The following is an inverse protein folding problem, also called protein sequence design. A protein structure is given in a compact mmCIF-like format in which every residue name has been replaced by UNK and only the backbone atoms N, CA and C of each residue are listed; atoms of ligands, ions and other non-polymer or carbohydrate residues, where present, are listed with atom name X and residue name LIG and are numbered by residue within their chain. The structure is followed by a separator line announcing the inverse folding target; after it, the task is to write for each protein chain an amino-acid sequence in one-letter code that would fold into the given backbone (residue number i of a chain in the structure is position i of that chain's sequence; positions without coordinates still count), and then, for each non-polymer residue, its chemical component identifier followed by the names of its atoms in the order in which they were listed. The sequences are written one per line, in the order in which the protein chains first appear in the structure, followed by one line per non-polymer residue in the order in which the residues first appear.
data_IF_639136820572
#
_entry.id   IF_639136820572
#
_cell.length_a   1.000
_cell.length_b   1.000
_cell.length_c   1.000
_cell.angle_alpha   90.00
_cell.angle_beta   90.00
_cell.angle_gamma   90.00
#
_symmetry.space_group_name_H-M   'P 1'
#
loop_
_entity.id
_entity.type
_entity.pdbx_description
1 polymer ?
#
# COMPACT_ATOMS: atom_id res chain seq x y z
N UNK A 1 7.10 -13.22 -12.29
CA UNK A 1 5.49 -12.94 -13.11
C UNK A 1 4.66 -11.45 -12.73
N UNK A 2 4.06 -11.04 -13.70
CA UNK A 2 2.88 -10.59 -13.31
C UNK A 2 1.87 -10.27 -12.25
N UNK A 3 2.30 -9.47 -11.50
CA UNK A 3 1.10 -9.34 -10.41
C UNK A 3 -0.49 -9.50 -10.59
N UNK A 4 -1.24 -10.17 -10.33
CA UNK A 4 -2.63 -10.79 -10.64
C UNK A 4 -3.30 -9.13 -10.46
N UNK A 5 -4.33 -8.66 -11.19
CA UNK A 5 -4.75 -7.92 -11.28
C UNK A 5 -6.34 -8.10 -9.86
N UNK A 6 -6.13 -9.13 -9.52
CA UNK A 6 -7.38 -9.18 -7.98
C UNK A 6 -6.55 -8.49 -7.29
N UNK A 7 -5.44 -7.97 -7.03
CA UNK A 7 -4.74 -7.47 -5.70
C UNK A 7 -4.98 -5.81 -6.13
N UNK A 8 -5.79 -5.46 -6.80
CA UNK A 8 -5.74 -3.54 -6.85
C UNK A 8 -6.70 -3.41 -7.89
N UNK A 9 -7.44 -2.03 -7.87
CA UNK A 9 -8.27 -1.58 -8.63
C UNK A 9 -7.70 -0.69 -9.47
N UNK A 10 -6.34 0.32 -9.44
CA UNK A 10 -5.96 0.48 -10.28
C UNK A 10 -4.43 1.04 -10.21
N UNK A 11 -3.48 1.48 -10.92
CA UNK A 11 -2.30 1.41 -11.14
C UNK A 11 -2.35 3.54 -10.41
N UNK A 12 -1.15 3.28 -9.47
CA UNK A 12 -0.63 4.49 -8.76
C UNK A 12 0.60 4.63 -9.17
N UNK A 13 0.94 5.90 -9.95
CA UNK A 13 2.58 6.70 -10.28
C UNK A 13 2.64 7.31 -8.99
N UNK A 14 3.75 6.77 -8.58
CA UNK A 14 4.49 7.56 -7.32
C UNK A 14 5.71 8.33 -7.88
N UNK A 15 5.47 9.47 -7.32
CA UNK A 15 6.50 10.29 -7.94
C UNK A 15 7.79 10.34 -6.13
N UNK A 16 8.54 9.57 -6.72
CA UNK A 16 9.95 10.01 -5.90
C UNK A 16 10.95 10.90 -5.91
N UNK A 17 11.83 10.87 -5.00
CA UNK A 17 12.92 12.01 -5.04
C UNK A 17 13.69 12.44 -6.03
N UNK A 18 13.85 11.16 -6.98
CA UNK A 18 14.43 11.30 -8.47
C UNK A 18 14.47 10.58 -9.49
N UNK A 19 13.38 11.28 -9.64
CA UNK A 19 12.17 11.06 -11.19
C UNK A 19 12.78 9.65 -11.78
N UNK A 20 12.49 9.13 -10.53
CA UNK A 20 12.55 7.28 -11.07
C UNK A 20 11.26 6.91 -11.17
N UNK A 21 10.28 7.27 -11.78
CA UNK A 21 8.83 6.50 -11.93
C UNK A 21 8.59 5.12 -11.42
N UNK A 22 8.22 5.22 -9.93
CA UNK A 22 7.61 4.10 -9.46
C UNK A 22 6.37 4.04 -9.08
N UNK A 23 5.64 2.67 -9.41
CA UNK A 23 3.97 2.47 -9.55
C UNK A 23 3.95 1.35 -8.40
N UNK A 24 2.44 1.22 -8.04
CA UNK A 24 2.25 0.61 -7.05
C UNK A 24 0.35 0.35 -7.82
N UNK A 25 0.21 -1.20 -6.81
CA UNK A 25 -1.68 -1.49 -7.39
C UNK A 25 -2.14 -0.81 -5.91
N UNK A 26 -3.39 0.18 -6.37
CA UNK A 26 -4.00 0.77 -5.40
C UNK A 26 -5.55 0.09 -4.90
N UNK A 27 -5.93 -0.15 -4.09
CA UNK A 27 -7.41 -0.35 -4.27
C UNK A 27 -7.32 0.86 -2.55
N UNK A 28 -8.87 1.12 -2.85
CA UNK A 28 -9.51 1.70 -1.82
C UNK A 28 -10.66 1.67 -1.42
N UNK A 29 -11.26 0.75 -0.25
CA UNK A 29 -12.34 0.51 0.71
C UNK A 29 -12.98 1.10 1.10
N UNK A 30 -14.20 2.08 1.05
CA UNK A 30 -15.02 2.71 2.32
C UNK A 30 -15.45 1.81 2.89
N UNK A 31 -14.81 2.56 4.63
CA UNK A 31 -15.62 1.62 5.65
C UNK A 31 -16.35 2.92 6.59
N UNK A 32 -17.54 3.05 6.60
CA UNK A 32 -17.95 4.11 7.29
C UNK A 32 -17.39 5.33 7.18
N UNK A 33 -16.64 6.10 8.16
CA UNK A 33 -15.69 7.62 7.70
C UNK A 33 -14.27 7.26 7.26
N UNK A 34 -14.00 6.08 7.34
CA UNK A 34 -12.54 5.85 7.33
C UNK A 34 -12.43 5.21 5.73
N UNK A 35 -11.23 5.05 5.46
CA UNK A 35 -10.59 4.96 3.86
C UNK A 35 -8.96 4.12 3.91
N UNK A 36 -9.95 2.71 3.35
CA UNK A 36 -8.95 1.73 3.80
C UNK A 36 -8.27 1.77 2.66
N UNK A 37 -6.83 2.41 2.28
CA UNK A 37 -5.61 2.03 1.24
C UNK A 37 -4.82 1.00 0.95
N UNK A 38 -4.80 0.26 0.70
CA UNK A 38 -4.67 -0.98 0.21
C UNK A 38 -3.33 -0.61 -0.99
N UNK A 39 -1.89 -0.79 -0.47
CA UNK A 39 -0.88 -0.08 -2.30
C UNK A 39 -0.02 -2.19 -2.00
N UNK A 40 -0.78 -2.38 -3.41
CA UNK A 40 0.25 -3.85 -3.79
C UNK A 40 1.89 -3.57 -3.80
N UNK A 41 2.67 -3.94 -4.04
CA UNK A 41 4.05 -3.83 -4.83
C UNK A 41 4.00 -4.66 -5.70
N UNK A 42 4.80 -3.95 -7.28
CA UNK A 42 4.63 -4.06 -8.27
C UNK A 42 6.03 -4.66 -8.77
N UNK A 43 6.89 -5.75 -8.13
CA UNK A 43 8.48 -5.60 -8.25
C UNK A 43 8.93 -5.59 -9.81
N UNK A 44 8.11 -6.33 -10.47
CA UNK A 44 8.55 -5.87 -11.94
C UNK A 44 8.23 -4.73 -12.98
N UNK A 45 7.44 -3.75 -11.90
CA UNK A 45 7.26 -2.39 -12.98
C UNK A 45 8.76 -1.50 -11.89
N UNK A 46 9.27 -1.74 -10.87
CA UNK A 46 9.93 -1.24 -9.65
C UNK A 46 11.72 -1.29 -9.85
N UNK A 47 12.23 -1.76 -10.76
CA UNK A 47 13.70 -2.59 -11.46
C UNK A 47 14.05 -1.38 -9.99
N UNK A 48 15.11 -1.86 -9.35
CA UNK A 48 15.82 -1.51 -8.31
C UNK A 48 15.30 -0.54 -6.95
N UNK A 49 13.96 -0.36 -6.37
CA UNK A 49 13.69 0.37 -5.40
C UNK A 49 12.17 -0.16 -5.29
N UNK A 50 11.63 -0.59 -3.46
CA UNK A 50 11.05 -1.08 -3.06
C UNK A 50 9.92 0.24 -2.94
N UNK A 51 8.44 0.49 -3.42
CA UNK A 51 7.88 1.73 -3.25
C UNK A 51 7.47 1.61 -1.85
N UNK A 52 7.25 0.53 -1.09
CA UNK A 52 7.32 1.06 0.23
C UNK A 52 8.33 1.05 1.09
N UNK A 53 9.69 1.14 1.19
CA UNK A 53 10.56 1.84 1.07
C UNK A 53 10.18 3.18 1.14
N UNK A 54 9.47 3.89 0.81
CA UNK A 54 9.07 5.50 1.37
C UNK A 54 7.53 5.46 1.01
N UNK A 55 7.35 4.63 2.11
CA UNK A 55 5.08 4.22 2.52
C UNK A 55 4.49 5.60 2.74
N UNK A 56 5.72 6.70 4.28
CA UNK A 56 5.45 7.45 4.21
C UNK A 56 4.40 8.51 3.14
N UNK A 57 5.52 8.95 2.27
CA UNK A 57 5.85 9.29 0.96
C UNK A 57 4.60 9.74 0.28
N UNK A 58 4.48 7.88 -0.17
CA UNK A 58 3.30 7.38 -0.49
C UNK A 58 2.16 7.32 -0.60
N UNK A 59 1.93 7.23 0.88
CA UNK A 59 0.41 7.35 1.67
C UNK A 59 0.25 8.38 1.54
N UNK A 60 1.17 9.73 1.84
CA UNK A 60 0.93 10.92 1.37
C UNK A 60 0.26 11.73 0.11
N UNK A 61 1.08 10.85 -0.93
CA UNK A 61 0.82 11.10 -2.36
C UNK A 61 -0.75 10.35 -2.74
N UNK A 62 -1.20 9.57 -2.11
CA UNK A 62 -2.48 8.85 -2.49
C UNK A 62 -3.37 9.56 -1.65
N UNK A 63 -3.39 9.92 -0.56
CA UNK A 63 -3.88 11.25 0.46
C UNK A 63 -4.67 12.40 -0.14
N UNK A 64 -3.49 13.26 -0.86
CA UNK A 64 -3.35 14.51 -1.79
C UNK A 64 -4.44 13.90 -2.89
N UNK A 65 -4.32 12.80 -3.92
CA UNK A 65 -4.42 12.47 -5.09
C UNK A 65 -5.97 12.46 -5.36
N UNK A 66 -6.53 11.56 -3.59
CA UNK A 66 -8.01 11.36 -3.38
C UNK A 66 -8.63 11.59 -2.91
N UNK A 67 -8.47 13.07 -1.80
CA UNK A 67 -8.89 13.79 -1.30
C UNK A 67 -8.96 13.09 0.16
N UNK A 68 -8.42 12.84 0.53
CA UNK A 68 -7.99 11.69 1.53
C UNK A 68 -7.54 12.31 2.75
N UNK A 69 -8.56 12.79 3.96
CA UNK A 69 -7.50 12.86 4.68
C UNK A 69 -6.77 12.02 5.45
N UNK A 70 -5.63 12.34 5.78
CA UNK A 70 -4.70 10.87 6.57
C UNK A 70 -5.21 10.85 8.03
N UNK A 71 -5.84 11.36 8.44
CA UNK A 71 -6.57 11.26 10.02
C UNK A 71 -7.49 9.94 9.57
N UNK A 72 -8.35 9.83 8.21
CA UNK A 72 -9.43 8.96 8.16
C UNK A 72 -9.06 7.33 7.21
N UNK A 73 -7.58 7.53 7.32
CA UNK A 73 -6.46 6.81 6.29
C UNK A 73 -6.55 5.62 7.33
N UNK A 74 -6.68 4.21 7.22
CA UNK A 74 -5.79 3.12 7.03
C UNK A 74 -5.16 2.46 6.46
N UNK A 75 -3.93 2.01 6.25
CA UNK A 75 -2.82 2.15 5.32
C UNK A 75 -2.45 0.51 5.00
N UNK A 76 -2.41 -0.17 4.58
CA UNK A 76 -2.13 -1.57 4.28
C UNK A 76 -1.38 -1.54 2.73
N UNK A 77 0.07 -2.61 3.22
CA UNK A 77 0.92 -2.83 2.46
C UNK A 77 0.67 -4.27 1.86
N UNK A 78 0.96 -4.66 1.15
CA UNK A 78 0.74 -5.94 0.23
C UNK A 78 1.98 -6.66 -0.23
N UNK A 79 2.35 -7.56 -0.15
CA UNK A 79 3.61 -8.03 -1.03
C UNK A 79 2.73 -9.04 -1.39
N UNK A 80 2.82 -8.75 -2.79
CA UNK A 80 1.81 -10.02 -3.17
C UNK A 80 2.66 -11.30 -3.53
N UNK A 81 2.32 -12.73 -3.32
CA UNK A 81 3.24 -13.78 -4.31
C UNK A 81 3.59 -13.80 -5.66
N UNK A 82 4.65 -14.41 -6.23
CA UNK A 82 4.97 -13.78 -6.89
C UNK A 82 5.30 -15.10 -7.80
N UNK A 83 4.68 -16.44 -6.93
CA UNK A 83 4.56 -17.58 -7.56
C UNK A 83 5.84 -18.47 -7.67
N UNK A 84 6.95 -17.52 -7.65
CA UNK A 84 8.49 -18.34 -8.07
C UNK A 84 8.74 -19.66 -7.19
N UNK A 85 9.39 -20.35 -7.88
CA UNK A 85 9.42 -21.77 -7.18
C UNK A 85 10.75 -21.27 -6.17
N UNK A 86 10.81 -20.71 -5.73
CA UNK A 86 11.77 -20.64 -4.36
C UNK A 86 10.15 -20.15 -3.49
N UNK A 87 9.40 -20.42 -2.64
CA UNK A 87 8.55 -20.63 -1.92
C UNK A 87 8.81 -19.46 -0.90
N UNK A 88 9.76 -18.67 -0.51
CA UNK A 88 9.65 -17.29 0.66
C UNK A 88 8.86 -16.79 0.84
N UNK A 89 8.06 -16.27 0.17
CA UNK A 89 7.21 -14.72 -0.01
C UNK A 89 5.34 -15.69 -0.32
N UNK A 90 4.89 -16.33 1.09
CA UNK A 90 3.48 -15.93 1.03
C UNK A 90 2.56 -14.87 1.16
N UNK A 91 1.86 -14.56 0.51
CA UNK A 91 0.88 -13.21 0.79
C UNK A 91 1.21 -12.48 1.94
N UNK A 92 1.87 -11.20 2.15
CA UNK A 92 1.65 -10.33 3.06
C UNK A 92 1.35 -9.39 3.50
N UNK A 93 0.69 -9.08 4.51
CA UNK A 93 0.01 -7.71 4.56
C UNK A 93 0.45 -6.83 6.12
N UNK A 94 0.44 -5.70 5.73
CA UNK A 94 1.15 -5.21 6.87
C UNK A 94 0.27 -3.33 7.05
N UNK A 95 -0.21 -3.42 8.06
CA UNK A 95 -1.04 -2.52 8.32
C UNK A 95 0.26 -1.46 9.13
N UNK A 96 0.01 0.03 8.27
CA UNK A 96 1.33 0.70 8.73
C UNK A 96 1.08 2.04 9.45
N UNK A 97 1.28 2.46 10.45
CA UNK A 97 0.95 3.84 11.04
C UNK A 97 2.40 4.30 11.61
N UNK A 98 1.64 5.82 10.58
CA UNK A 98 2.57 6.68 10.48
C UNK A 98 2.21 8.06 11.28
N UNK A 99 3.26 8.80 12.21
CA UNK A 99 3.30 9.82 12.87
C UNK A 99 2.90 11.34 12.04
N UNK A 100 2.33 12.12 12.95
CA UNK A 100 2.14 13.19 11.68
C UNK A 100 2.24 14.58 12.18
N UNK A 101 3.37 15.08 11.01
CA UNK A 101 4.28 15.90 11.65
C UNK A 101 4.14 17.14 10.80
N UNK A 102 3.16 18.21 10.84
CA UNK A 102 3.33 18.96 10.54
C UNK A 102 2.39 19.11 9.09
N UNK A 103 3.00 18.94 7.76
CA UNK A 103 2.61 18.31 6.30
C UNK A 103 2.64 17.33 5.43
N UNK A 104 3.47 16.23 6.97
CA UNK A 104 3.98 15.01 6.86
C UNK A 104 3.68 13.51 7.28
N UNK A 105 3.58 12.77 6.53
CA UNK A 105 3.84 11.75 7.76
C UNK A 105 4.97 11.02 7.71
N UNK A 106 5.54 10.56 8.78
CA UNK A 106 6.81 10.13 9.51
C UNK A 106 6.89 8.78 10.65
N UNK A 107 7.38 8.49 10.44
CA UNK A 107 8.15 7.35 11.62
C UNK A 107 7.06 6.16 11.33
N UNK A 108 7.07 5.22 10.09
CA UNK A 108 6.36 4.15 10.27
C UNK A 108 6.34 3.11 11.03
N UNK A 109 5.34 2.62 11.56
CA UNK A 109 5.56 1.53 12.36
C UNK A 109 4.56 0.18 11.11
N UNK A 110 5.34 -1.05 11.64
CA UNK A 110 4.41 -1.94 10.74
C UNK A 110 4.01 -2.88 11.62
N UNK A 111 2.42 -3.38 11.56
CA UNK A 111 2.23 -4.67 11.55
C UNK A 111 1.65 -5.78 11.11
N UNK A 112 1.85 -6.77 11.23
CA UNK A 112 1.77 -8.28 9.89
C UNK A 112 0.24 -8.25 10.19
N UNK A 113 -0.23 -8.67 9.67
CA UNK A 113 -1.70 -8.85 9.64
C UNK A 113 -1.95 -10.06 8.90
N UNK A 114 -2.78 -10.82 10.13
CA UNK A 114 -3.55 -12.03 9.08
C UNK A 114 -4.69 -12.46 8.72
N UNK A 115 -4.41 -13.82 7.98
CA UNK A 115 -5.85 -13.65 7.26
C UNK A 115 -7.30 -13.21 7.51
N UNK A 116 -7.72 -13.26 8.84
CA UNK A 116 -8.72 -13.12 9.22
C UNK A 116 -8.83 -11.66 9.71
N UNK A 117 -7.85 -11.00 9.80
CA UNK A 117 -7.76 -9.02 10.07
C UNK A 117 -7.91 -8.38 8.55
N UNK A 118 -7.48 -9.01 7.15
CA UNK A 118 -7.72 -9.03 5.96
C UNK A 118 -8.90 -9.04 5.48
N UNK A 119 -9.32 -10.07 5.95
CA UNK A 119 -10.52 -10.78 5.72
C UNK A 119 -11.68 -9.46 5.94
N UNK A 120 -11.29 -8.90 7.30
CA UNK A 120 -11.99 -7.98 7.87
C UNK A 120 -12.18 -6.50 7.13
N UNK A 121 -10.76 -6.44 6.86
CA UNK A 121 -10.83 -5.01 5.94
C UNK A 121 -11.55 -4.94 4.80
N UNK A 122 -11.34 -6.52 3.91
CA UNK A 122 -12.35 -6.41 2.92
C UNK A 122 -13.68 -6.55 2.72
N UNK A 123 -14.38 -7.29 3.92
CA UNK A 123 -15.48 -7.41 3.91
C UNK A 123 -16.08 -5.73 3.70
N UNK A 124 -16.92 -5.36 2.81
CA UNK A 124 -17.90 -4.08 2.34
C UNK A 124 -19.22 -4.51 3.37
N UNK A 125 -19.90 -3.83 4.06
CA UNK A 125 -21.25 -3.99 4.56
C UNK A 125 -22.08 -3.22 3.98
#
# INVERSE_FOLDING_TARGET
MKVSDKYYDEIFDFLDQWDMPSKCGLKIITKGNKKIIVVTELYQDNPGTSVTYNGASLAWQICRAKGIKPEDMIYIECNPDTNSKLSFYDEEFFEVSFEFQGDRLTNPTYKALTSDEIRNYFKVF
#
